data_IF_924008212185
#
_entry.id   IF_924008212185
#
_cell.length_a   1.000
_cell.length_b   1.000
_cell.length_c   1.000
_cell.angle_alpha   90.00
_cell.angle_beta   90.00
_cell.angle_gamma   90.00
#
_symmetry.space_group_name_H-M   'P 1'
#
loop_
_entity.id
_entity.type
_entity.pdbx_description
1 polymer ?
#
# COMPACT_ATOMS: atom_id res chain seq x y z
N UNK A 1 -17.39 2.00 10.77
CA UNK A 1 -16.56 0.90 10.35
C UNK A 1 -16.81 -0.41 11.39
N UNK A 2 -17.34 -1.44 10.88
CA UNK A 2 -17.61 -2.99 11.30
C UNK A 2 -16.62 -4.07 11.50
N UNK A 3 -16.61 -4.76 12.19
CA UNK A 3 -15.17 -6.03 11.99
C UNK A 3 -15.14 -6.20 10.35
N UNK A 4 -15.88 -6.64 9.48
CA UNK A 4 -15.85 -7.08 8.52
C UNK A 4 -15.42 -6.48 8.04
N UNK A 5 -15.31 -4.32 7.62
CA UNK A 5 -14.62 -4.22 7.07
C UNK A 5 -13.36 -3.93 7.72
N UNK A 6 -12.83 -3.81 8.95
CA UNK A 6 -11.76 -4.08 9.50
C UNK A 6 -10.96 -5.09 8.84
N UNK A 7 -11.39 -6.58 8.73
CA UNK A 7 -10.75 -7.39 8.58
C UNK A 7 -10.52 -7.23 6.63
N UNK A 8 -11.37 -7.03 6.16
CA UNK A 8 -11.56 -6.36 4.32
C UNK A 8 -10.35 -5.28 4.26
N UNK A 9 -10.47 -4.27 5.28
CA UNK A 9 -9.09 -3.66 5.03
C UNK A 9 -7.37 -3.92 4.96
N UNK A 10 -7.76 -4.79 6.36
CA UNK A 10 -6.15 -5.27 6.72
C UNK A 10 -6.18 -6.26 5.69
N UNK A 11 -6.53 -7.09 4.66
CA UNK A 11 -6.36 -8.12 3.69
C UNK A 11 -5.71 -7.05 2.65
N UNK A 12 -7.08 -6.14 2.24
CA UNK A 12 -6.77 -4.94 1.06
C UNK A 12 -5.20 -4.54 1.56
N UNK A 13 -4.80 -3.95 2.52
CA UNK A 13 -3.66 -3.07 3.02
C UNK A 13 -2.05 -4.28 2.42
N UNK A 14 -2.47 -5.31 3.46
CA UNK A 14 -1.81 -6.94 3.04
C UNK A 14 -1.55 -6.72 1.71
N UNK A 15 -2.29 -6.99 0.82
CA UNK A 15 -2.28 -7.25 -0.15
C UNK A 15 -1.67 -5.90 -1.61
N UNK A 16 -1.89 -4.82 -1.24
CA UNK A 16 -0.94 -4.00 -1.47
C UNK A 16 0.48 -3.60 -1.10
N UNK A 17 0.59 -4.22 -0.17
CA UNK A 17 2.18 -4.33 0.19
C UNK A 17 3.03 -4.89 0.33
N UNK A 18 2.40 -6.63 -0.04
CA UNK A 18 3.13 -7.26 -0.27
C UNK A 18 3.85 -7.68 -1.47
N UNK A 19 3.53 -6.94 -2.71
CA UNK A 19 4.33 -6.59 -3.93
C UNK A 19 5.49 -5.87 -3.62
N UNK A 20 5.54 -4.89 -2.85
CA UNK A 20 6.77 -3.81 -2.36
C UNK A 20 8.13 -4.61 -1.40
N UNK A 21 7.03 -5.37 -0.16
CA UNK A 21 8.33 -6.06 0.32
C UNK A 21 8.49 -7.13 -0.28
N UNK A 22 8.57 -8.05 -0.89
CA UNK A 22 9.61 -8.77 -1.56
C UNK A 22 10.08 -7.90 -2.61
N UNK A 23 10.70 -6.50 -2.88
CA UNK A 23 11.02 -5.68 -3.54
C UNK A 23 12.79 -6.02 -3.12
N UNK A 24 14.01 -6.53 -3.79
CA UNK A 24 15.11 -5.84 -3.25
C UNK A 24 15.57 -4.30 -3.01
N UNK A 25 16.01 -4.08 -1.73
CA UNK A 25 15.90 -2.60 -1.34
C UNK A 25 16.88 -1.78 -2.36
N UNK A 26 16.93 -0.90 -2.62
CA UNK A 26 17.22 -0.01 -3.42
C UNK A 26 16.96 -0.61 -5.48
N UNK A 27 16.07 -1.04 -5.21
CA UNK A 27 15.51 -1.95 -6.68
C UNK A 27 15.09 -0.37 -7.65
N UNK A 28 15.77 0.27 -8.70
CA UNK A 28 15.50 1.09 -9.32
C UNK A 28 14.06 1.08 -10.01
N UNK A 29 13.40 2.33 -9.50
CA UNK A 29 11.75 2.43 -9.81
C UNK A 29 11.17 2.48 -9.06
N UNK A 30 10.87 1.70 -7.41
CA UNK A 30 10.48 1.29 -6.48
C UNK A 30 9.49 2.80 -5.88
N UNK A 31 10.20 3.94 -6.17
CA UNK A 31 9.09 5.38 -5.64
C UNK A 31 8.20 5.62 -6.97
N UNK A 32 8.40 5.07 -8.44
CA UNK A 32 7.57 5.05 -9.42
C UNK A 32 6.31 4.18 -9.49
N UNK A 33 6.92 2.69 -9.38
CA UNK A 33 5.86 2.21 -8.95
C UNK A 33 4.62 2.69 -7.46
N UNK A 34 5.50 2.69 -6.52
CA UNK A 34 4.75 3.11 -5.49
C UNK A 34 3.60 4.41 -5.58
N UNK A 35 4.07 5.50 -6.60
CA UNK A 35 3.43 6.62 -6.80
C UNK A 35 1.86 5.95 -7.81
N UNK A 36 2.44 5.13 -8.82
CA UNK A 36 1.31 5.04 -10.14
C UNK A 36 0.50 3.77 -9.78
N UNK A 37 0.90 3.25 -8.46
CA UNK A 37 0.08 2.47 -7.33
C UNK A 37 -1.00 3.41 -6.51
N UNK A 38 -0.25 4.24 -6.47
CA UNK A 38 -1.03 5.14 -5.16
C UNK A 38 -2.17 5.88 -5.75
N UNK A 39 -2.06 6.37 -7.09
CA UNK A 39 -2.70 6.58 -8.24
C UNK A 39 -3.90 6.01 -8.60
N UNK A 40 -3.75 4.73 -8.92
CA UNK A 40 -4.57 3.59 -9.41
C UNK A 40 -6.01 4.05 -8.22
N UNK A 41 -7.32 3.44 -8.97
CA UNK A 41 -8.69 3.67 -8.57
C UNK A 41 -8.61 2.21 -7.70
N UNK A 42 -9.72 2.61 -6.30
CA UNK A 42 -9.31 1.28 -5.62
C UNK A 42 -10.87 1.21 -5.30
N UNK A 43 -11.34 -0.04 -5.11
CA UNK A 43 -12.80 -0.35 -3.81
C UNK A 43 -11.59 -0.05 -2.27
N UNK A 44 -12.27 0.98 -1.95
CA UNK A 44 -11.47 0.41 -0.29
C UNK A 44 -12.11 0.20 0.54
N UNK A 45 -12.60 -0.82 1.47
CA UNK A 45 -13.11 -1.37 2.02
C UNK A 45 -13.84 -0.23 3.53
N UNK A 46 -14.93 -0.10 3.78
CA UNK A 46 -15.28 0.77 5.06
C UNK A 46 -14.89 2.64 4.39
N UNK A 47 -14.34 2.64 3.21
CA UNK A 47 -14.81 4.30 2.81
C UNK A 47 -14.88 4.80 1.54
N UNK A 48 -15.57 5.72 1.38
CA UNK A 48 -15.75 6.21 -0.10
C UNK A 48 -14.82 7.04 -0.78
N UNK A 49 -13.15 7.09 -0.36
CA UNK A 49 -11.85 6.85 -1.05
C UNK A 49 -11.64 5.85 -1.74
N UNK A 50 -11.44 6.42 -3.04
CA UNK A 50 -10.90 5.96 -4.15
C UNK A 50 -9.24 5.46 -4.48
N UNK A 51 -8.93 6.63 -3.61
CA UNK A 51 -7.17 6.28 -3.98
C UNK A 51 -6.58 6.23 -3.18
N UNK A 52 -5.42 5.69 -2.49
CA UNK A 52 -4.76 5.16 -1.38
C UNK A 52 -3.63 6.50 -1.14
N UNK A 53 -3.14 7.20 -0.21
CA UNK A 53 -2.14 8.30 0.01
C UNK A 53 -0.73 7.44 -0.16
N UNK A 54 0.13 8.16 -1.38
CA UNK A 54 1.52 7.09 -1.21
C UNK A 54 2.34 6.80 -0.07
N UNK A 55 1.69 7.78 0.64
CA UNK A 55 2.51 7.51 2.75
C UNK A 55 2.10 6.12 3.15
N UNK A 56 0.95 5.76 2.75
CA UNK A 56 0.48 4.08 2.74
C UNK A 56 1.49 3.28 2.22
N UNK A 57 1.97 3.07 1.15
CA UNK A 57 2.66 2.20 0.46
C UNK A 57 4.37 2.31 0.55
N UNK A 58 4.56 3.82 1.76
CA UNK A 58 6.01 3.58 2.01
C UNK A 58 6.36 2.89 3.06
N UNK A 59 7.00 1.22 2.05
CA UNK A 59 7.89 0.44 3.06
C UNK A 59 8.65 1.07 3.68
N UNK A 60 9.32 1.92 4.90
CA UNK A 60 10.54 2.34 4.92
C UNK A 60 11.96 0.73 4.91
N UNK A 61 12.20 0.93 3.69
CA UNK A 61 13.59 0.06 3.95
C UNK A 61 14.36 0.55 4.68
N UNK A 62 14.79 -0.64 5.53
CA UNK A 62 15.70 -0.56 6.64
C UNK A 62 17.21 0.27 6.57
N UNK A 63 17.15 1.72 6.89
CA UNK A 63 17.99 3.06 6.85
C UNK A 63 17.18 2.32 8.65
N UNK A 64 18.00 1.42 9.40
CA UNK A 64 18.35 1.53 10.72
C UNK A 64 19.47 1.10 10.71
N UNK A 65 20.49 1.85 11.29
CA UNK A 65 21.65 1.30 11.56
C UNK A 65 22.57 -0.13 12.46
#
# INVERSE_FOLDING_TARGET
MNEQDRQALALFRYGLIAEFVQLPAGSRGLYARLRDKANADYVIPGSTRTRIAPETLQVHGGDSL
#
